data_IF_321156643419
#
_entry.id   IF_321156643419
#
_cell.length_a   1.000
_cell.length_b   1.000
_cell.length_c   1.000
_cell.angle_alpha   90.00
_cell.angle_beta   90.00
_cell.angle_gamma   90.00
#
_symmetry.space_group_name_H-M   'P 1'
#
loop_
_entity.id
_entity.type
_entity.pdbx_description
1 polymer ?
#
# COMPACT_ATOMS: atom_id res chain seq x y z
N UNK A 1 -0.91 8.35 4.88
CA UNK A 1 -2.09 8.57 5.91
C UNK A 1 -3.08 7.35 5.81
N UNK A 2 -3.11 6.57 6.74
CA UNK A 2 -4.19 5.54 6.88
C UNK A 2 -5.94 6.13 6.87
N UNK A 3 -7.01 5.70 6.56
CA UNK A 3 -8.15 6.09 6.18
C UNK A 3 -9.21 5.13 6.38
N UNK A 4 -10.11 5.20 7.99
CA UNK A 4 -10.29 4.02 8.19
C UNK A 4 -11.98 4.70 9.41
N UNK A 5 -12.97 3.94 9.55
CA UNK A 5 -13.72 4.47 10.63
C UNK A 5 -13.47 4.52 11.86
N UNK A 6 -11.84 4.47 12.14
CA UNK A 6 -11.50 4.26 13.90
C UNK A 6 -10.34 4.85 14.10
N UNK A 7 -10.39 5.42 15.33
CA UNK A 7 -9.16 6.54 15.49
C UNK A 7 -7.64 5.68 15.81
N UNK A 8 -7.94 4.27 16.18
CA UNK A 8 -7.00 2.78 16.15
C UNK A 8 -6.43 2.22 14.70
N UNK A 9 -5.75 2.34 14.64
CA UNK A 9 -5.37 0.95 13.04
C UNK A 9 -4.95 -0.30 14.01
N UNK A 10 -5.99 -1.46 13.65
CA UNK A 10 -5.64 -2.58 14.16
C UNK A 10 -5.00 -3.00 12.71
N UNK A 11 -4.32 -4.46 13.52
CA UNK A 11 -3.75 -5.07 11.94
C UNK A 11 -4.87 -5.95 12.03
N UNK A 12 -4.91 -6.61 10.27
CA UNK A 12 -5.62 -6.90 9.61
C UNK A 12 -7.02 -6.83 9.32
N UNK A 13 -7.53 -5.05 9.58
CA UNK A 13 -8.76 -4.46 9.35
C UNK A 13 -8.32 -4.02 7.66
N UNK A 14 -9.47 -3.66 7.13
CA UNK A 14 -9.11 -2.92 6.14
C UNK A 14 -8.90 -1.40 5.91
N UNK A 15 -8.54 -0.76 5.18
CA UNK A 15 -7.97 0.72 4.74
C UNK A 15 -7.41 1.21 3.82
N UNK A 16 -7.89 2.59 3.46
CA UNK A 16 -7.29 3.07 2.12
C UNK A 16 -5.97 3.56 2.75
N UNK A 17 -5.02 3.51 1.90
CA UNK A 17 -3.80 4.46 2.01
C UNK A 17 -3.90 5.65 1.21
N UNK A 18 -3.17 6.78 2.05
CA UNK A 18 -3.06 8.12 1.35
C UNK A 18 -1.87 8.84 1.78
N UNK A 19 -1.17 9.42 0.22
CA UNK A 19 0.31 10.58 0.31
C UNK A 19 -0.55 11.38 1.28
N UNK A 20 0.42 12.19 2.20
CA UNK A 20 -0.02 13.57 2.76
C UNK A 20 -0.30 14.47 1.74
N UNK A 21 1.69 14.36 1.45
CA UNK A 21 1.75 15.63 0.30
C UNK A 21 1.24 15.35 -1.14
N UNK A 22 0.36 15.81 -1.82
CA UNK A 22 -0.38 15.89 -3.01
C UNK A 22 0.94 15.97 -4.44
N UNK A 23 0.36 15.21 -4.89
CA UNK A 23 1.00 15.02 -6.01
C UNK A 23 0.98 16.05 -6.63
N UNK A 24 2.20 16.62 -7.72
CA UNK A 24 1.94 17.51 -8.15
C UNK A 24 1.31 17.41 -9.94
N UNK A 25 1.50 16.48 -9.93
CA UNK A 25 0.45 15.36 -11.17
C UNK A 25 -1.10 15.87 -10.36
N UNK A 26 -1.99 16.00 -10.05
CA UNK A 26 -3.02 16.03 -9.53
C UNK A 26 -3.72 14.78 -9.63
N UNK A 27 -2.96 13.58 -8.83
CA UNK A 27 -3.54 11.96 -8.43
C UNK A 27 -4.63 12.48 -7.16
N UNK A 28 -5.21 11.30 -7.31
CA UNK A 28 -6.02 11.23 -5.36
C UNK A 28 -4.92 10.94 -4.56
N UNK A 29 -3.85 10.55 -4.85
CA UNK A 29 -2.91 10.50 -4.00
C UNK A 29 -3.05 9.12 -2.91
N UNK A 30 -4.20 8.38 -3.17
CA UNK A 30 -4.69 7.33 -2.56
C UNK A 30 -4.16 6.49 -3.43
N UNK A 31 -3.59 5.27 -3.18
CA UNK A 31 -2.95 3.85 -3.16
C UNK A 31 -3.56 3.17 -3.92
N UNK A 32 -3.73 2.75 -4.88
CA UNK A 32 -4.12 1.41 -5.97
C UNK A 32 -3.38 0.53 -6.21
N UNK A 33 -3.87 -0.89 -6.39
CA UNK A 33 -3.70 -1.74 -7.23
C UNK A 33 -3.92 -1.90 -8.48
N UNK A 34 -3.63 -1.33 -10.03
CA UNK A 34 -4.29 -1.74 -11.19
C UNK A 34 -4.45 -3.03 -11.62
N UNK A 35 -5.80 -3.30 -11.55
CA UNK A 35 -5.87 -4.75 -12.28
C UNK A 35 -5.86 -4.60 -13.83
N UNK A 36 -4.43 -5.07 -13.94
CA UNK A 36 -3.71 -4.71 -15.48
C UNK A 36 -2.99 -6.41 -15.69
N UNK A 37 -3.16 -6.24 -16.93
CA UNK A 37 -2.48 -7.55 -17.60
C UNK A 37 -0.98 -7.47 -17.48
N UNK A 38 -0.08 -6.29 -16.77
CA UNK A 38 1.18 -5.94 -17.19
C UNK A 38 1.68 -7.04 -15.71
N UNK A 39 2.84 -7.64 -16.06
CA UNK A 39 3.52 -8.64 -15.56
C UNK A 39 3.97 -8.15 -14.10
N UNK A 40 4.07 -6.73 -13.90
CA UNK A 40 4.33 -6.01 -12.58
C UNK A 40 3.25 -5.37 -12.24
N UNK A 41 2.53 -5.75 -10.79
CA UNK A 41 1.39 -4.98 -10.31
C UNK A 41 1.62 -3.98 -9.40
N UNK A 42 2.02 -2.79 -9.91
CA UNK A 42 2.40 -1.73 -9.05
C UNK A 42 1.62 -1.04 -8.49
N UNK A 43 2.11 -0.56 -7.27
CA UNK A 43 1.16 0.68 -6.64
C UNK A 43 1.00 1.98 -7.11
N UNK A 44 0.43 2.52 -7.67
CA UNK A 44 0.18 4.06 -8.07
C UNK A 44 -0.77 4.79 -7.31
N UNK A 45 -0.38 6.29 -7.31
CA UNK A 45 -0.91 7.12 -6.74
C UNK A 45 -2.19 7.74 -7.10
N UNK A 46 -3.79 6.57 -7.75
CA UNK A 46 -4.72 7.17 -8.89
C UNK A 46 -5.99 6.83 -8.05
N UNK A 47 -5.71 6.01 -6.81
CA UNK A 47 -6.48 5.25 -5.79
C UNK A 47 -7.99 5.64 -5.74
N UNK A 48 -8.82 5.26 -4.97
CA UNK A 48 -9.92 6.20 -3.91
C UNK A 48 -10.35 5.14 -3.04
N UNK A 49 -11.20 5.92 -1.64
CA UNK A 49 -12.25 5.24 -1.03
C UNK A 49 -12.50 3.97 -0.71
N UNK A 50 -13.31 4.37 -1.82
CA UNK A 50 -14.24 3.20 -2.00
C UNK A 50 -14.41 1.82 -3.13
N UNK A 51 -13.25 1.71 -3.37
CA UNK A 51 -12.77 0.83 -4.30
C UNK A 51 -11.57 -0.11 -3.88
N UNK A 52 -12.10 -1.25 -3.66
CA UNK A 52 -11.77 -2.96 -3.95
C UNK A 52 -10.02 -2.76 -4.66
N UNK A 53 -9.60 -2.18 -5.33
CA UNK A 53 -8.47 -1.90 -6.24
C UNK A 53 -7.45 -1.04 -5.08
N UNK A 54 -7.98 -0.30 -4.25
CA UNK A 54 -7.65 0.73 -3.07
C UNK A 54 -8.17 0.05 -1.72
N UNK A 55 -8.04 -1.23 -1.59
CA UNK A 55 -8.29 -1.67 0.06
C UNK A 55 -6.92 -2.36 0.14
N UNK A 56 -6.37 -2.03 1.34
CA UNK A 56 -5.25 -2.56 1.69
C UNK A 56 -5.25 -3.34 3.66
N UNK A 57 -4.69 -4.28 3.90
CA UNK A 57 -4.66 -4.55 5.15
C UNK A 57 -3.28 -4.19 5.90
N UNK A 58 -3.03 -4.10 6.92
CA UNK A 58 -1.54 -4.25 7.70
C UNK A 58 -1.29 -5.41 8.57
N UNK A 59 -0.36 -6.11 8.42
CA UNK A 59 0.04 -7.30 9.39
C UNK A 59 0.77 -7.27 10.27
N UNK A 60 1.27 -8.09 11.37
CA UNK A 60 2.19 -8.17 11.56
C UNK A 60 3.63 -8.94 11.45
N UNK A 61 4.93 -8.58 11.14
CA UNK A 61 6.11 -9.31 10.80
C UNK A 61 7.13 -9.26 11.94
N UNK A 62 7.18 -10.20 12.62
CA UNK A 62 7.88 -10.58 13.70
C UNK A 62 7.94 -9.63 14.78
N UNK A 63 8.81 -8.14 14.72
CA UNK A 63 8.93 -6.72 15.16
C UNK A 63 8.33 -6.00 14.39
N UNK A 64 8.12 -6.11 12.72
CA UNK A 64 8.05 -4.84 11.81
C UNK A 64 6.08 -5.29 11.38
N UNK A 65 5.83 -4.54 10.55
CA UNK A 65 4.85 -4.95 9.86
C UNK A 65 4.90 -5.21 8.49
N UNK A 66 4.11 -5.13 8.09
CA UNK A 66 3.57 -5.80 6.71
C UNK A 66 2.75 -4.92 5.78
N UNK A 67 2.37 -4.33 4.76
CA UNK A 67 1.12 -4.22 4.22
C UNK A 67 0.89 -5.63 2.84
N UNK A 68 -0.93 -5.73 3.10
CA UNK A 68 -1.32 -6.66 2.31
C UNK A 68 -2.63 -5.96 1.23
N UNK A 69 -2.33 -6.68 0.37
CA UNK A 69 -3.46 -5.93 -0.92
C UNK A 69 -4.67 -7.35 -0.60
N UNK A 70 -5.65 -7.05 -0.43
CA UNK A 70 -6.71 -8.08 -0.65
C UNK A 70 -7.85 -7.66 -1.60
N UNK A 71 -7.37 -8.46 -2.60
CA UNK A 71 -9.07 -8.39 -3.97
C UNK A 71 -9.18 -9.93 -3.93
N UNK A 72 -9.77 -10.49 -2.88
CA UNK A 72 -10.42 -11.67 -2.94
C UNK A 72 -9.76 -12.35 -1.68
N UNK A 73 -9.90 -14.23 -1.92
CA UNK A 73 -9.92 -14.89 -0.87
C UNK A 73 -8.29 -15.08 -0.59
N UNK A 74 -7.36 -14.59 -1.40
CA UNK A 74 -5.84 -14.70 -0.83
C UNK A 74 -5.05 -13.12 -1.01
N UNK A 75 -4.83 -12.66 0.08
CA UNK A 75 -4.29 -11.69 0.60
C UNK A 75 -2.54 -11.81 -0.28
N UNK A 76 -2.14 -10.75 -0.96
CA UNK A 76 -1.24 -10.78 -1.67
C UNK A 76 -0.32 -9.36 -0.82
N UNK A 77 0.88 -10.74 -0.80
CA UNK A 77 1.93 -9.19 0.14
C UNK A 77 2.97 -8.18 -0.79
N UNK A 78 3.29 -7.01 -0.27
CA UNK A 78 4.11 -6.61 -1.04
C UNK A 78 6.07 -6.24 -0.86
N UNK A 79 6.48 -6.30 -2.27
CA UNK A 79 7.90 -5.98 -2.50
C UNK A 79 7.78 -4.57 -3.10
N UNK A 80 9.72 -4.95 -3.09
CA UNK A 80 10.22 -3.61 -4.05
C UNK A 80 11.08 -4.39 -5.38
N UNK A 81 10.73 -3.35 -6.50
CA UNK A 81 11.31 -4.10 -7.60
C UNK A 81 12.13 -2.43 -7.95
N UNK A 82 13.79 -2.52 -7.83
CA UNK A 82 14.26 -1.79 -8.32
C UNK A 82 14.36 -1.37 -9.88
N UNK A 83 13.90 -0.05 -9.62
CA UNK A 83 13.62 0.81 -11.61
C UNK A 83 15.48 1.39 -11.99
N UNK A 84 16.35 1.20 -11.03
CA UNK A 84 17.52 2.18 -10.80
C UNK A 84 17.43 3.23 -10.25
N UNK A 85 18.47 3.82 -10.30
CA UNK A 85 19.45 5.11 -9.55
C UNK A 85 18.80 5.15 -7.70
N UNK A 86 18.36 4.12 -7.47
CA UNK A 86 18.09 4.21 -6.04
C UNK A 86 16.45 4.38 -5.76
N UNK A 87 15.65 4.56 -7.08
CA UNK A 87 14.51 4.58 -7.06
C UNK A 87 13.84 2.92 -7.26
N UNK A 88 12.97 2.22 -6.39
CA UNK A 88 12.42 1.07 -6.31
C UNK A 88 10.92 1.46 -6.18
N UNK A 89 10.06 0.65 -7.17
CA UNK A 89 8.58 0.32 -7.96
C UNK A 89 7.82 -0.49 -6.13
N UNK A 90 6.82 0.10 -5.70
CA UNK A 90 6.37 -0.76 -4.61
C UNK A 90 5.48 -1.63 -5.28
N UNK A 91 5.66 -3.27 -5.35
CA UNK A 91 4.65 -3.96 -6.21
C UNK A 91 3.78 -5.08 -5.34
N UNK A 92 3.21 -5.86 -6.30
CA UNK A 92 2.76 -7.15 -5.45
C UNK A 92 4.12 -8.09 -5.49
N UNK A 93 4.00 -8.52 -4.64
CA UNK A 93 5.08 -10.14 -4.69
C UNK A 93 4.89 -10.51 -3.18
N UNK A 94 5.04 -12.06 -3.45
CA UNK A 94 5.33 -13.16 -2.72
C UNK A 94 6.81 -13.69 -2.42
N UNK A 95 7.29 -13.28 -3.13
CA UNK A 95 8.91 -13.58 -2.98
C UNK A 95 9.77 -12.90 -2.29
N UNK A 96 9.51 -11.44 -1.64
CA UNK A 96 9.72 -10.49 -1.51
C UNK A 96 9.14 -9.86 -0.31
N UNK A 97 10.10 -9.60 1.14
CA UNK A 97 9.43 -9.21 2.06
C UNK A 97 9.52 -7.96 2.70
N UNK A 98 8.89 -7.34 2.12
CA UNK A 98 9.17 -5.83 2.42
C UNK A 98 8.81 -5.85 3.80
N UNK A 99 9.27 -5.26 4.64
CA UNK A 99 8.88 -4.90 6.58
C UNK A 99 8.80 -3.44 6.59
N UNK A 100 8.05 -3.09 7.29
CA UNK A 100 8.23 -1.27 7.61
C UNK A 100 7.90 -1.31 8.70
N UNK A 101 8.43 0.12 9.81
CA UNK A 101 7.98 0.30 10.58
C UNK A 101 7.46 2.11 10.57
N UNK A 102 6.36 2.14 11.82
CA UNK A 102 5.64 3.88 11.36
C UNK A 102 6.17 4.42 12.11
N UNK A 103 6.68 6.24 11.64
CA UNK A 103 7.61 6.93 12.23
C UNK A 103 6.24 8.14 12.51
N UNK A 104 5.79 8.45 13.90
CA UNK A 104 4.97 9.97 13.93
C UNK A 104 5.99 10.92 13.73
N UNK A 105 5.17 11.59 12.58
CA UNK A 105 5.77 12.88 12.04
C UNK A 105 4.67 13.79 12.73
N UNK A 106 5.01 14.93 13.67
CA UNK A 106 4.64 16.44 14.01
C UNK A 106 4.44 16.94 13.06
N UNK A 107 3.46 17.13 12.23
CA UNK A 107 2.97 18.21 11.23
C UNK A 107 2.63 19.71 11.66
#
# INVERSE_FOLDING_TARGET
MFVLSSDVVRVSIDLSIKFIMPSHCGESDFWRVPDSSLLVKEVVPSGSMSSNDSTFTIKKSDVFYKFAFSSGDKPMDFGLEAIGRGVARLILSNNSDLRVSFVSVCM
#
